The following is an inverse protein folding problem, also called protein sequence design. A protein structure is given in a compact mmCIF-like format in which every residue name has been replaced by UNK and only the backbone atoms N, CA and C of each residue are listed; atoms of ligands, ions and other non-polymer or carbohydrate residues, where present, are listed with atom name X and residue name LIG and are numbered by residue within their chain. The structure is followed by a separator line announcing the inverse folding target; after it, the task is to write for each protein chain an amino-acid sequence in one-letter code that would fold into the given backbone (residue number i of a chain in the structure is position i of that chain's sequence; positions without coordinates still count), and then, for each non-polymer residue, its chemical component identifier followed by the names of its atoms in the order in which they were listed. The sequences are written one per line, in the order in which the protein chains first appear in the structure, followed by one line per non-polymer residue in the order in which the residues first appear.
data_IF_291237008659
#
_entry.id   IF_291237008659
#
_cell.length_a   1.000
_cell.length_b   1.000
_cell.length_c   1.000
_cell.angle_alpha   90.00
_cell.angle_beta   90.00
_cell.angle_gamma   90.00
#
_symmetry.space_group_name_H-M   'P 1'
#
loop_
_entity.id
_entity.type
_entity.pdbx_description
1 polymer ?
#
# COMPACT_ATOMS: atom_id res chain seq x y z
N UNK A 1 8.22 3.38 -7.06
CA UNK A 1 9.90 2.79 -8.27
C UNK A 1 9.97 3.22 -9.29
N UNK A 2 9.07 2.79 -9.96
CA UNK A 2 9.31 2.71 -11.68
C UNK A 2 9.60 3.83 -12.24
N UNK A 3 8.76 5.00 -11.72
CA UNK A 3 9.36 6.05 -12.14
C UNK A 3 10.74 7.27 -12.05
N UNK A 4 11.16 6.40 -10.97
CA UNK A 4 12.42 6.64 -10.71
C UNK A 4 14.09 5.26 -11.19
N UNK A 5 13.36 4.80 -12.01
CA UNK A 5 14.10 3.80 -12.68
C UNK A 5 14.39 2.67 -12.17
N UNK A 6 13.69 2.16 -10.99
CA UNK A 6 13.35 0.88 -10.51
C UNK A 6 12.28 0.02 -10.72
N UNK A 7 12.70 -1.30 -10.25
CA UNK A 7 11.65 -2.13 -10.49
C UNK A 7 11.57 -3.18 -9.07
N UNK A 8 10.17 -3.57 -8.44
CA UNK A 8 10.34 -4.64 -7.40
C UNK A 8 10.93 -6.13 -8.20
N UNK A 9 11.52 -6.20 -7.13
CA UNK A 9 11.95 -8.09 -7.48
C UNK A 9 10.92 -8.89 -6.85
N UNK A 10 11.02 -10.27 -7.93
CA UNK A 10 9.82 -10.94 -8.58
C UNK A 10 9.74 -11.89 -6.58
N UNK A 11 10.58 -12.01 -6.11
CA UNK A 11 10.70 -12.70 -5.01
C UNK A 11 10.79 -11.93 -3.84
N UNK A 12 10.06 -11.61 -2.47
CA UNK A 12 9.50 -10.52 -2.02
C UNK A 12 9.41 -9.57 -1.81
N UNK A 13 8.41 -9.47 -3.15
CA UNK A 13 8.01 -7.56 -4.15
C UNK A 13 7.35 -6.82 -2.88
N UNK A 14 6.49 -6.79 -2.17
CA UNK A 14 5.92 -6.55 -1.40
C UNK A 14 7.00 -6.23 0.29
N UNK A 15 8.12 -6.63 0.53
CA UNK A 15 8.88 -6.40 1.37
C UNK A 15 9.98 -5.41 0.45
N UNK A 16 9.65 -5.61 -0.46
CA UNK A 16 10.98 -3.75 -1.54
C UNK A 16 10.38 -3.40 -1.62
N UNK A 17 8.77 -2.98 -1.60
CA UNK A 17 7.94 -1.92 -1.97
C UNK A 17 7.67 -1.03 -0.87
N UNK A 18 7.68 -2.08 0.85
CA UNK A 18 7.69 -1.24 1.94
C UNK A 18 8.93 -0.70 2.30
N UNK A 19 9.98 -1.02 2.04
CA UNK A 19 11.80 -0.51 2.22
C UNK A 19 11.58 0.94 1.26
N UNK A 20 11.43 0.75 -0.37
CA UNK A 20 11.52 1.94 -1.07
C UNK A 20 10.55 3.14 -0.49
N UNK A 21 9.28 2.94 0.01
CA UNK A 21 7.98 3.60 0.59
C UNK A 21 9.04 4.52 1.57
N UNK A 22 9.12 3.74 2.35
CA UNK A 22 9.85 4.35 3.90
C UNK A 22 10.73 5.26 3.44
N UNK A 23 11.93 4.59 2.73
CA UNK A 23 12.87 5.66 2.14
C UNK A 23 12.30 7.00 1.61
N UNK A 24 11.87 6.68 0.89
CA UNK A 24 11.05 8.13 -0.56
C UNK A 24 9.54 8.36 -0.08
N UNK A 25 9.23 8.36 1.10
CA UNK A 25 8.17 9.17 1.83
C UNK A 25 8.57 9.75 3.23
N UNK A 26 9.33 9.03 4.11
CA UNK A 26 9.89 9.69 5.31
C UNK A 26 8.81 8.55 6.41
N UNK A 27 8.90 7.91 7.74
CA UNK A 27 8.71 7.01 8.53
C UNK A 27 7.10 7.17 8.82
N UNK A 28 6.63 7.97 8.95
CA UNK A 28 5.51 8.21 9.97
C UNK A 28 4.37 8.13 8.70
N UNK A 29 4.35 8.75 7.55
CA UNK A 29 3.80 8.19 6.21
C UNK A 29 3.60 7.09 5.98
N UNK A 30 4.99 6.42 5.77
CA UNK A 30 5.17 4.82 5.04
C UNK A 30 5.20 3.82 6.15
N UNK A 31 4.77 4.49 7.68
CA UNK A 31 4.66 3.47 8.37
C UNK A 31 2.86 2.64 8.81
N UNK A 32 2.41 4.44 8.55
CA UNK A 32 0.78 4.01 8.81
C UNK A 32 -0.04 3.39 7.14
N UNK A 33 1.00 3.56 6.41
CA UNK A 33 0.57 3.17 4.86
C UNK A 33 0.62 1.40 4.88
N UNK A 34 1.98 1.06 5.49
CA UNK A 34 2.81 -0.18 5.74
C UNK A 34 1.95 -1.17 6.64
N UNK A 35 0.91 -0.68 7.62
CA UNK A 35 0.37 -1.40 8.17
C UNK A 35 -1.11 -1.83 8.11
N UNK A 36 -1.49 -0.49 7.37
CA UNK A 36 -3.02 -0.66 6.59
C UNK A 36 -2.65 -1.65 5.40
N UNK A 37 -1.70 -1.14 4.22
CA UNK A 37 -1.63 -2.50 2.81
C UNK A 37 -0.90 -3.96 4.06
N UNK A 38 -0.16 -3.80 4.48
CA UNK A 38 -0.30 -5.51 5.13
C UNK A 38 -1.33 -6.12 5.79
N UNK A 39 -2.04 -5.49 6.57
CA UNK A 39 -3.44 -5.96 7.44
C UNK A 39 -4.87 -6.18 6.04
N UNK A 40 -4.65 -5.27 5.26
CA UNK A 40 -5.79 -5.78 4.12
C UNK A 40 -5.27 -6.59 3.12
N UNK A 41 -3.86 -6.81 3.13
CA UNK A 41 -3.30 -8.23 2.43
C UNK A 41 -3.68 -9.53 3.17
N UNK A 42 -3.48 -9.48 4.16
CA UNK A 42 -3.55 -10.73 5.71
C UNK A 42 -5.04 -11.25 5.65
N UNK A 43 -6.19 -9.79 5.38
CA UNK A 43 -7.68 -9.94 5.51
C UNK A 43 -7.81 -10.77 4.25
N UNK A 44 -7.34 -9.78 3.06
CA UNK A 44 -7.87 -10.50 2.09
C UNK A 44 -7.66 -11.85 1.72
N UNK A 45 -6.49 -12.42 1.80
CA UNK A 45 -6.18 -13.88 2.04
C UNK A 45 -6.82 -15.05 3.19
N UNK A 46 -7.41 -14.36 4.19
CA UNK A 46 -8.01 -15.46 5.05
C UNK A 46 -9.65 -15.49 4.63
N UNK A 47 -10.22 -14.31 4.02
CA UNK A 47 -11.53 -13.70 3.28
C UNK A 47 -11.76 -14.64 1.99
N UNK A 48 -10.47 -14.77 1.45
CA UNK A 48 -10.60 -15.74 0.25
C UNK A 48 -10.73 -17.56 0.50
N UNK A 49 -10.30 -17.52 1.66
CA UNK A 49 -9.46 -19.32 1.72
C UNK A 49 -10.17 -19.81 3.20
N UNK A 50 -10.29 -19.12 4.12
CA UNK A 50 -10.14 -19.01 5.54
C UNK A 50 -11.74 -19.22 6.01
N UNK A 51 -12.24 -18.05 6.02
CA UNK A 51 -13.52 -17.57 6.87
C UNK A 51 -14.11 -16.30 6.40
N UNK A 52 -15.53 -16.38 6.14
CA UNK A 52 -15.96 -15.67 5.95
C UNK A 52 -16.89 -14.05 6.95
N UNK A 53 -17.20 -13.09 6.64
CA UNK A 53 -17.20 -12.12 7.45
C UNK A 53 -16.58 -11.83 8.35
N UNK A 54 -15.41 -12.06 8.54
CA UNK A 54 -14.47 -11.23 8.73
C UNK A 54 -13.82 -9.75 8.58
N UNK A 55 -14.64 -8.95 7.61
CA UNK A 55 -14.41 -7.68 7.89
C UNK A 55 -15.76 -6.86 7.38
N UNK A 56 -16.05 -6.05 8.26
CA UNK A 56 -17.78 -4.97 8.32
C UNK A 56 -17.23 -4.18 7.02
N UNK A 57 -18.72 -3.75 6.34
CA UNK A 57 -18.82 -3.11 5.44
C UNK A 57 -17.75 -1.54 5.86
N UNK A 58 -17.96 -1.11 6.81
CA UNK A 58 -17.16 0.27 7.02
C UNK A 58 -15.94 -0.05 7.69
N UNK A 59 -15.31 -1.31 7.61
CA UNK A 59 -13.48 -1.14 7.87
C UNK A 59 -13.17 -1.71 6.26
N UNK A 60 -14.25 -1.80 4.92
CA UNK A 60 -13.80 -2.00 3.91
C UNK A 60 -13.88 -0.29 3.52
N UNK A 61 -14.90 0.26 3.93
CA UNK A 61 -14.99 1.36 3.25
C UNK A 61 -14.23 2.41 3.79
N UNK A 62 -13.22 2.42 4.96
CA UNK A 62 -12.50 3.01 4.91
C UNK A 62 -10.90 2.45 4.56
N UNK A 63 -11.10 1.00 4.10
CA UNK A 63 -9.65 0.45 3.66
C UNK A 63 -9.77 1.41 2.24
N UNK A 64 -10.99 1.66 1.42
CA UNK A 64 -11.23 2.30 0.08
C UNK A 64 -10.96 3.53 0.41
N UNK A 65 -11.06 4.26 1.29
CA UNK A 65 -11.02 5.27 1.05
C UNK A 65 -9.23 5.64 1.41
N UNK A 66 -8.49 4.82 2.02
CA UNK A 66 -7.20 4.83 2.37
C UNK A 66 -6.36 4.96 1.24
N UNK A 67 -6.62 3.14 0.12
CA UNK A 67 -6.49 3.39 -0.88
C UNK A 67 -6.68 4.46 -1.89
N UNK A 68 -7.53 5.21 -2.27
CA UNK A 68 -7.40 6.49 -2.78
C UNK A 68 -6.73 7.35 -2.78
N UNK A 69 -6.68 7.88 -1.08
CA UNK A 69 -5.70 9.14 -0.86
C UNK A 69 -4.38 8.65 -1.01
N UNK A 70 -3.90 7.54 -0.99
CA UNK A 70 -2.63 6.95 -0.62
C UNK A 70 -2.05 6.85 -2.36
N UNK A 71 -3.39 6.38 -3.34
CA UNK A 71 -3.07 7.09 -4.92
C UNK A 71 -2.69 8.18 -5.44
N UNK A 72 -3.69 8.98 -4.88
CA UNK A 72 -3.70 10.13 -4.84
C UNK A 72 -2.04 11.35 -4.89
N UNK A 73 -2.03 10.97 -3.31
CA UNK A 73 -0.78 11.08 -2.99
C UNK A 73 0.68 10.71 -3.96
N UNK A 74 0.51 9.60 -4.00
CA UNK A 74 1.50 8.63 -5.15
C UNK A 74 1.95 9.61 -6.49
N UNK A 75 0.49 9.72 -6.88
CA UNK A 75 0.58 10.16 -8.32
C UNK A 75 1.04 12.10 -8.23
N UNK A 76 0.39 12.69 -7.10
CA UNK A 76 1.38 13.61 -6.91
C UNK A 76 2.29 13.86 -6.90
N UNK A 77 3.52 13.09 -5.92
CA UNK A 77 4.61 13.29 -6.12
C UNK A 77 5.28 12.54 -7.54
N UNK A 78 4.60 11.36 -8.43
CA UNK A 78 5.32 11.45 -9.56
C UNK A 78 4.82 12.50 -10.60
N UNK A 79 3.94 13.06 -10.78
CA UNK A 79 3.83 14.46 -11.63
C UNK A 79 4.59 15.64 -11.32
N UNK A 80 4.67 15.85 -10.34
CA UNK A 80 6.03 16.63 -10.03
C UNK A 80 7.49 16.60 -10.27
N UNK A 81 7.62 15.09 -10.21
CA UNK A 81 8.91 14.75 -11.21
C UNK A 81 9.15 14.66 -12.71
N UNK A 82 8.18 15.09 -13.28
CA UNK A 82 8.43 15.14 -15.05
C UNK A 82 8.31 16.60 -15.38
N UNK A 83 7.78 17.53 -14.48
CA UNK A 83 8.36 18.70 -15.01
C UNK A 83 9.58 18.87 -14.36
#
# INVERSE_FOLDING_TARGET
MFSQGYRPSSTEGHMAMVKFLHVSLGTEVSDRMIMVLNDMRKKRHRIVYEEMDIVSEDEAGQALKWAEEFVKRIEGIIRRKIE
#
